data_IF_164172726091
#
_entry.id   IF_164172726091
#
_cell.length_a   1.000
_cell.length_b   1.000
_cell.length_c   1.000
_cell.angle_alpha   90.00
_cell.angle_beta   90.00
_cell.angle_gamma   90.00
#
_symmetry.space_group_name_H-M   'P 1'
#
loop_
_entity.id
_entity.type
_entity.pdbx_description
1 polymer ?
#
# COMPACT_ATOMS: atom_id res chain seq x y z
N UNK A 1 -15.48 2.10 -15.82
CA UNK A 1 -15.01 1.65 -14.38
C UNK A 1 -13.91 2.17 -13.98
N UNK A 2 -13.64 3.55 -12.60
CA UNK A 2 -12.23 4.31 -12.28
C UNK A 2 -12.05 3.08 -11.28
N UNK A 3 -11.16 2.29 -10.81
CA UNK A 3 -10.39 1.50 -9.27
C UNK A 3 -8.96 2.62 -9.10
N UNK A 4 -9.22 3.02 -7.85
CA UNK A 4 -7.78 2.71 -7.24
C UNK A 4 -7.28 1.83 -6.37
N UNK A 5 -6.35 1.20 -6.98
CA UNK A 5 -5.71 0.29 -6.31
C UNK A 5 -4.60 0.94 -5.20
N UNK A 6 -4.40 0.52 -4.18
CA UNK A 6 -3.48 0.95 -3.15
C UNK A 6 -2.43 -0.42 -2.46
N UNK A 7 -1.00 -0.28 -3.14
CA UNK A 7 -0.35 -1.05 -2.60
C UNK A 7 1.12 0.08 -2.36
N UNK A 8 1.55 -1.02 -0.82
CA UNK A 8 3.00 -0.25 -0.83
C UNK A 8 3.94 -0.39 -2.18
N UNK A 9 3.85 -2.16 -2.63
CA UNK A 9 4.63 -2.75 -3.60
C UNK A 9 4.46 -2.62 -4.94
N UNK A 10 4.77 -2.62 -5.87
CA UNK A 10 4.29 -2.73 -7.23
C UNK A 10 5.57 -2.58 -8.43
N UNK A 11 4.69 -1.97 -9.66
CA UNK A 11 5.83 -2.82 -10.88
C UNK A 11 7.47 -1.25 -10.49
N UNK A 12 8.33 -1.51 -10.42
CA UNK A 12 9.34 -2.84 -10.74
C UNK A 12 9.40 -3.74 -10.25
N UNK A 13 8.73 -3.81 -8.58
CA UNK A 13 8.76 -4.63 -7.95
C UNK A 13 7.91 -5.85 -8.38
N UNK A 14 7.80 -7.02 -8.59
CA UNK A 14 7.24 -8.27 -8.94
C UNK A 14 6.53 -8.38 -8.31
N UNK A 15 5.40 -8.18 -8.04
CA UNK A 15 3.60 -8.48 -7.55
C UNK A 15 2.40 -9.02 -8.28
N UNK A 16 2.21 -9.98 -7.60
CA UNK A 16 0.75 -10.53 -8.16
C UNK A 16 -0.38 -9.16 -8.47
N UNK A 17 -0.39 -8.03 -7.81
CA UNK A 17 -0.87 -7.00 -8.21
C UNK A 17 -0.57 -6.41 -9.66
N UNK A 18 0.34 -6.26 -9.80
CA UNK A 18 0.72 -6.12 -11.35
C UNK A 18 -0.22 -6.74 -12.04
N UNK A 19 -0.15 -8.11 -12.49
CA UNK A 19 -0.58 -9.00 -13.35
C UNK A 19 -2.56 -8.55 -12.62
N UNK A 20 -2.74 -8.05 -11.78
CA UNK A 20 -4.18 -7.73 -11.68
C UNK A 20 -4.64 -6.63 -11.74
N UNK A 21 -3.70 -5.44 -12.13
CA UNK A 21 -3.96 -4.36 -12.51
C UNK A 21 -3.91 -4.30 -13.97
N UNK A 22 -2.74 -5.14 -14.79
CA UNK A 22 -2.72 -5.11 -15.73
C UNK A 22 -4.06 -5.83 -16.39
N UNK A 23 -4.64 -6.68 -15.89
CA UNK A 23 -5.73 -7.43 -16.30
C UNK A 23 -6.94 -6.41 -15.96
N UNK A 24 -6.98 -5.33 -15.27
CA UNK A 24 -8.60 -4.82 -14.92
C UNK A 24 -8.09 -3.64 -16.40
N UNK A 25 -7.00 -2.87 -16.92
CA UNK A 25 -7.11 -2.00 -18.05
C UNK A 25 -7.25 -3.05 -19.32
N UNK A 26 -6.88 -4.37 -19.60
CA UNK A 26 -7.27 -5.18 -20.59
C UNK A 26 -8.67 -5.20 -20.69
N UNK A 27 -9.55 -4.99 -19.34
CA UNK A 27 -10.74 -5.53 -19.20
C UNK A 27 -11.24 -3.87 -19.85
N UNK A 28 -11.17 -2.52 -19.85
CA UNK A 28 -11.03 -1.51 -20.02
C UNK A 28 -11.56 -0.57 -18.76
N UNK A 29 -11.02 -0.97 -17.53
CA UNK A 29 -10.68 -0.15 -16.19
C UNK A 29 -10.15 0.77 -16.25
N UNK A 30 -10.22 2.03 -16.01
CA UNK A 30 -9.20 3.04 -15.87
C UNK A 30 -8.37 3.00 -14.79
N UNK A 31 -6.84 2.97 -14.06
CA UNK A 31 -6.60 2.08 -12.89
C UNK A 31 -5.35 3.42 -12.72
N UNK A 32 -5.92 3.89 -11.47
CA UNK A 32 -5.11 4.87 -11.01
C UNK A 32 -4.01 3.56 -9.61
N UNK A 33 -3.13 3.44 -9.48
CA UNK A 33 -1.64 3.04 -8.04
C UNK A 33 -1.80 4.29 -7.77
N UNK A 34 -1.72 4.12 -6.27
CA UNK A 34 -1.33 4.91 -4.82
C UNK A 34 -0.18 3.53 -4.41
N UNK A 35 0.89 3.90 -4.55
CA UNK A 35 2.53 3.23 -4.41
C UNK A 35 3.20 3.88 -3.57
N UNK A 36 4.25 3.29 -2.85
CA UNK A 36 5.65 3.56 -2.44
C UNK A 36 6.71 3.47 -3.54
N UNK A 37 7.72 4.13 -3.56
CA UNK A 37 9.34 4.19 -4.35
C UNK A 37 9.36 2.60 -3.83
N UNK A 38 10.02 1.79 -5.42
CA UNK A 38 10.29 0.47 -5.10
C UNK A 38 11.69 -0.23 -4.32
N UNK A 39 12.00 -0.54 -3.68
CA UNK A 39 12.96 -1.19 -2.80
C UNK A 39 13.48 -2.30 -2.38
N UNK A 40 12.31 -3.35 -2.45
CA UNK A 40 12.16 -4.90 -2.56
C UNK A 40 12.62 -5.96 -3.84
N UNK A 41 13.37 -6.60 -3.45
CA UNK A 41 13.53 -7.39 -2.43
C UNK A 41 14.85 -7.04 -1.64
N UNK A 42 15.73 -6.31 -2.08
CA UNK A 42 17.08 -5.62 -2.15
C UNK A 42 17.63 -4.69 -0.67
N UNK A 43 16.50 -4.01 -0.67
CA UNK A 43 15.97 -3.11 0.97
C UNK A 43 16.73 -1.43 0.32
N UNK A 44 17.19 -1.32 -0.99
CA UNK A 44 17.46 -0.28 -1.10
C UNK A 44 16.73 0.17 -2.62
N UNK A 45 16.31 1.85 -2.68
CA UNK A 45 16.11 2.83 -3.76
C UNK A 45 16.56 1.73 -4.93
N UNK A 46 15.28 1.64 -6.11
CA UNK A 46 15.71 0.92 -7.11
C UNK A 46 16.42 2.03 -8.81
N UNK A 47 17.39 1.76 -9.24
CA UNK A 47 18.19 3.02 -10.16
C UNK A 47 16.52 3.96 -10.57
N UNK A 48 16.75 4.76 -10.45
CA UNK A 48 16.29 5.77 -11.48
C UNK A 48 14.96 6.87 -10.56
N UNK A 49 14.80 6.48 -9.59
CA UNK A 49 13.94 6.47 -8.25
C UNK A 49 14.84 7.36 -6.87
N UNK A 50 14.35 8.11 -6.18
CA UNK A 50 14.65 9.03 -4.96
C UNK A 50 13.34 8.71 -4.12
N UNK A 51 14.14 8.52 -2.63
CA UNK A 51 13.74 7.88 -1.79
C UNK A 51 12.08 8.99 -1.54
N UNK A 52 12.65 10.35 -1.43
CA UNK A 52 11.83 11.31 -1.60
C UNK A 52 10.82 11.77 -2.80
N UNK A 53 10.07 12.81 -2.06
CA UNK A 53 9.34 13.22 -3.42
C UNK A 53 8.33 12.77 -4.38
N UNK A 54 6.70 13.35 -4.50
CA UNK A 54 6.32 12.62 -5.43
C UNK A 54 6.28 11.96 -6.63
N UNK A 55 6.04 11.29 -7.33
CA UNK A 55 6.16 10.92 -8.78
C UNK A 55 4.88 10.25 -9.26
N UNK A 56 5.05 11.04 -11.01
CA UNK A 56 3.76 10.26 -11.40
C UNK A 56 4.75 9.46 -12.83
N UNK A 57 4.12 8.42 -12.55
CA UNK A 57 4.51 7.41 -14.14
C UNK A 57 3.24 7.04 -14.49
N UNK A 58 3.47 6.02 -15.67
CA UNK A 58 2.62 5.06 -16.43
C UNK A 58 3.24 3.31 -16.78
N UNK A 59 2.45 2.72 -16.48
CA UNK A 59 2.66 1.67 -16.86
C UNK A 59 1.40 0.65 -17.22
N UNK A 60 1.67 -0.09 -18.02
CA UNK A 60 0.88 -0.84 -19.19
C UNK A 60 -1.07 -0.26 -18.91
N UNK A 61 -0.61 1.16 -19.23
CA UNK A 61 -2.45 1.46 -19.03
C UNK A 61 -2.73 2.02 -17.81
N UNK A 62 -1.65 1.61 -16.76
CA UNK A 62 -2.01 2.15 -15.56
C UNK A 62 -1.22 3.75 -15.16
N UNK A 63 -2.42 4.31 -14.38
CA UNK A 63 -1.37 5.63 -13.93
C UNK A 63 -0.61 5.53 -12.49
N UNK A 64 0.36 5.38 -11.71
CA UNK A 64 1.06 5.53 -10.70
C UNK A 64 1.61 6.74 -10.13
N UNK A 65 0.87 6.10 -8.62
CA UNK A 65 0.84 7.87 -8.12
C UNK A 65 2.33 7.01 -6.98
N UNK A 66 3.23 7.57 -6.77
CA UNK A 66 4.31 7.51 -5.88
C UNK A 66 4.82 8.32 -5.00
N UNK A 67 4.32 7.69 -3.96
CA UNK A 67 4.37 8.45 -2.26
C UNK A 67 5.79 8.83 -2.01
N UNK A 68 6.51 9.17 -1.41
CA UNK A 68 7.90 8.61 -0.61
C UNK A 68 7.80 7.88 0.28
N UNK A 69 9.22 7.18 0.36
CA UNK A 69 9.22 5.94 1.21
C UNK A 69 10.74 5.93 2.12
N UNK A 70 10.70 5.57 3.14
CA UNK A 70 12.05 5.21 3.54
C UNK A 70 12.33 3.93 3.35
N UNK A 71 13.25 3.72 2.67
CA UNK A 71 13.98 2.15 2.37
C UNK A 71 13.98 1.82 3.31
N UNK A 72 13.83 -0.07 3.02
CA UNK A 72 13.69 -1.04 4.03
C UNK A 72 15.03 -0.73 4.73
N UNK A 73 16.25 -0.74 3.37
CA UNK A 73 17.63 -1.18 3.94
C UNK A 73 17.98 -2.51 4.24
N UNK A 74 19.29 -2.94 4.21
CA UNK A 74 19.50 -4.67 3.86
C UNK A 74 19.36 -5.38 5.32
N UNK A 75 19.16 -4.63 6.45
CA UNK A 75 19.33 -4.97 7.60
C UNK A 75 18.85 -4.58 8.57
N UNK A 76 18.24 -5.09 9.34
CA UNK A 76 17.57 -4.80 10.97
C UNK A 76 15.88 -4.81 10.79
N UNK A 77 15.24 -4.77 12.12
CA UNK A 77 13.98 -4.33 12.42
C UNK A 77 13.09 -3.25 12.15
N UNK A 78 14.16 -2.14 12.89
CA UNK A 78 13.83 -0.86 12.58
C UNK A 78 13.64 0.24 11.38
N UNK A 79 14.21 -0.44 10.10
CA UNK A 79 14.67 -0.13 8.84
C UNK A 79 13.30 -0.56 8.32
N UNK A 80 12.70 -1.74 8.56
CA UNK A 80 11.23 -2.20 8.19
C UNK A 80 10.12 -1.43 8.57
N UNK A 81 10.46 -0.89 9.66
CA UNK A 81 9.54 -0.54 10.81
C UNK A 81 9.46 0.76 10.12
N UNK A 82 10.18 1.35 9.53
CA UNK A 82 10.19 3.33 8.95
C UNK A 82 10.10 2.78 7.62
N UNK A 83 9.94 2.17 7.31
CA UNK A 83 9.85 1.68 5.36
C UNK A 83 8.18 1.52 5.43
N UNK A 84 7.49 0.58 6.97
CA UNK A 84 5.99 0.66 6.54
C UNK A 84 5.52 1.53 7.12
N UNK A 85 6.24 2.76 7.93
CA UNK A 85 5.04 3.76 8.30
C UNK A 85 5.28 4.30 7.67
N UNK A 86 6.45 4.78 7.11
CA UNK A 86 6.05 6.32 6.03
C UNK A 86 5.77 5.78 4.90
N UNK A 87 5.18 4.28 4.69
CA UNK A 87 4.59 4.30 3.46
C UNK A 87 3.03 4.77 3.59
N UNK A 88 3.12 4.60 4.84
CA UNK A 88 1.32 4.89 5.68
C UNK A 88 0.82 5.91 5.83
N UNK A 89 2.23 6.94 6.78
CA UNK A 89 1.99 7.93 6.67
C UNK A 89 1.87 8.95 5.66
N UNK A 90 3.09 9.18 4.53
CA UNK A 90 3.03 9.42 3.09
C UNK A 90 1.90 9.62 2.48
N UNK A 91 1.29 7.50 2.63
CA UNK A 91 0.02 7.96 1.60
C UNK A 91 -1.33 8.07 2.01
N UNK A 92 -1.58 8.51 3.81
CA UNK A 92 -2.46 9.09 4.32
C UNK A 92 -2.24 10.70 4.03
N UNK A 93 -1.29 11.45 4.03
CA UNK A 93 -1.02 12.60 3.91
C UNK A 93 -1.21 13.15 2.45
N UNK A 94 -0.24 12.35 1.64
CA UNK A 94 -0.09 13.08 -0.02
C UNK A 94 -1.02 12.00 -0.86
N UNK A 95 -1.26 11.09 -0.58
CA UNK A 95 -1.98 10.60 -1.04
C UNK A 95 -3.65 11.16 -1.83
N UNK A 96 -4.16 11.82 -0.79
CA UNK A 96 -5.50 12.48 -1.12
C UNK A 96 -5.29 13.47 -1.96
N UNK A 97 -3.84 14.36 -1.50
CA UNK A 97 -3.50 15.71 -2.73
C UNK A 97 -2.94 15.21 -3.88
N UNK A 98 -2.20 14.30 -4.27
CA UNK A 98 -2.57 13.83 -5.66
C UNK A 98 -3.28 13.11 -5.99
N UNK A 99 -4.06 12.38 -5.94
CA UNK A 99 -5.25 11.91 -6.38
C UNK A 99 -6.68 13.10 -6.37
N UNK A 100 -6.18 14.12 -5.90
CA UNK A 100 -7.83 15.19 -5.72
C UNK A 100 -8.21 15.44 -7.08
N UNK A 101 -7.62 15.23 -8.21
CA UNK A 101 -8.29 15.84 -9.50
C UNK A 101 -8.68 14.10 -10.62
N UNK A 102 -8.99 13.44 -9.58
CA UNK A 102 -9.10 11.46 -9.97
C UNK A 102 -10.65 11.61 -9.22
N UNK A 103 -11.34 10.55 -10.01
CA UNK A 103 -12.57 10.17 -9.32
C UNK A 103 -12.43 8.35 -9.90
N UNK A 104 -13.01 8.20 -8.47
CA UNK A 104 -12.99 6.41 -8.09
C UNK A 104 -14.73 6.06 -7.75
N UNK A 105 -14.64 4.86 -8.06
CA UNK A 105 -16.19 3.81 -8.11
C UNK A 105 -15.44 3.28 -7.07
N UNK A 106 -14.51 2.86 -6.61
CA UNK A 106 -13.86 1.53 -5.92
C UNK A 106 -12.54 1.34 -5.81
N UNK A 107 -11.56 1.35 -4.39
CA UNK A 107 -10.93 1.36 -3.84
C UNK A 107 -10.47 -0.23 -3.41
N UNK A 108 -9.36 -0.50 -4.18
CA UNK A 108 -8.79 -1.74 -4.25
C UNK A 108 -7.68 -2.41 -3.82
N UNK A 109 -7.31 -2.96 -2.50
CA UNK A 109 -5.86 -3.35 -1.78
C UNK A 109 -5.59 -4.78 -1.74
N UNK A 110 -4.50 -4.81 -2.62
CA UNK A 110 -3.56 -5.85 -1.78
C UNK A 110 -2.78 -5.76 -0.65
N UNK A 111 -3.80 -6.65 -0.09
CA UNK A 111 -3.71 -6.93 1.82
C UNK A 111 -2.33 -7.77 1.70
N UNK A 112 -1.17 -7.70 1.59
CA UNK A 112 -0.18 -8.20 1.95
C UNK A 112 0.44 -8.10 3.16
N UNK A 113 1.23 -8.74 3.70
CA UNK A 113 2.00 -7.96 5.38
C UNK A 113 2.99 -7.26 5.17
N UNK A 114 2.93 -6.57 5.94
CA UNK A 114 1.62 -6.46 7.41
C UNK A 114 0.44 -5.52 6.73
N UNK A 115 -0.60 -6.13 7.22
CA UNK A 115 -2.45 -5.62 6.28
C UNK A 115 -2.37 -4.19 7.41
N UNK A 116 -1.37 -3.13 7.57
CA UNK A 116 -1.66 -1.68 8.10
C UNK A 116 -1.26 -1.23 7.32
N UNK A 117 -0.74 -1.56 5.83
CA UNK A 117 -0.50 -1.16 4.83
C UNK A 117 -1.49 -0.63 3.95
N UNK A 118 -3.20 -1.00 4.21
CA UNK A 118 -4.52 -0.79 3.58
C UNK A 118 -4.82 0.88 4.27
N UNK A 119 -4.07 1.01 5.82
CA UNK A 119 -4.92 2.20 5.93
C UNK A 119 -4.96 3.58 5.21
N UNK A 120 -3.64 3.89 4.27
CA UNK A 120 -4.40 5.14 3.21
C UNK A 120 -5.38 4.31 2.80
N UNK A 121 -5.51 3.39 1.66
CA UNK A 121 -6.69 2.82 1.24
C UNK A 121 -7.88 3.31 2.02
N UNK A 122 -7.79 2.53 3.75
CA UNK A 122 -9.13 2.69 4.14
C UNK A 122 -9.25 4.31 4.21
N UNK A 123 -8.72 4.98 4.88
CA UNK A 123 -8.81 6.33 5.09
C UNK A 123 -8.86 7.21 3.34
N UNK A 124 -8.29 7.14 2.29
CA UNK A 124 -8.79 7.74 0.79
C UNK A 124 -10.51 7.13 0.74
N UNK A 125 -10.98 6.02 1.02
CA UNK A 125 -12.45 5.65 1.07
C UNK A 125 -12.96 5.72 1.87
N UNK A 126 -12.79 6.51 3.00
CA UNK A 126 -13.57 6.92 4.41
C UNK A 126 -13.73 8.58 3.58
N UNK A 127 -13.07 9.21 3.49
CA UNK A 127 -12.98 10.56 2.92
C UNK A 127 -13.44 11.09 1.89
N UNK A 128 -13.83 9.54 1.13
CA UNK A 128 -14.40 10.24 -0.16
C UNK A 128 -15.32 9.13 -0.77
N UNK A 129 -16.46 8.67 0.36
CA UNK A 129 -17.08 7.63 0.50
C UNK A 129 -17.29 6.46 -0.61
N UNK A 130 -16.27 5.80 -0.91
CA UNK A 130 -16.03 4.88 -1.94
C UNK A 130 -15.73 3.40 -1.12
N UNK A 131 -16.44 2.38 -1.91
CA UNK A 131 -16.50 1.00 -1.57
C UNK A 131 -14.66 0.70 -1.47
N UNK A 132 -14.47 -0.37 -0.44
CA UNK A 132 -13.32 -0.77 -0.16
C UNK A 132 -13.22 -2.42 -0.70
N UNK A 133 -11.81 -2.69 -1.47
CA UNK A 133 -12.30 -4.26 -1.46
C UNK A 133 -11.14 -4.73 -1.42
N UNK A 134 -11.20 -5.69 -0.15
CA UNK A 134 -9.75 -6.13 0.42
C UNK A 134 -9.27 -7.47 -0.04
N UNK A 135 -8.13 -6.94 -0.59
CA UNK A 135 -7.64 -8.76 -1.23
C UNK A 135 -6.90 -9.57 -0.20
N UNK A 136 -7.38 -10.20 0.76
CA UNK A 136 -6.83 -10.67 1.73
C UNK A 136 -5.35 -11.56 1.24
N UNK A 137 -4.35 -11.03 1.09
CA UNK A 137 -3.26 -12.12 1.36
C UNK A 137 -2.25 -12.87 2.64
N UNK A 138 -2.77 -12.51 3.35
CA UNK A 138 -2.11 -13.09 4.82
C UNK A 138 -3.00 -12.81 5.88
N UNK A 139 -3.48 -13.49 6.73
CA UNK A 139 -4.10 -14.03 8.03
C UNK A 139 -3.65 -12.91 9.72
N UNK A 140 -3.66 -11.54 8.84
CA UNK A 140 -3.26 -10.93 10.34
C UNK A 140 -4.67 -10.82 10.99
N UNK A 141 -4.20 -10.57 12.22
CA UNK A 141 -3.25 -10.38 13.10
C UNK A 141 -2.41 -11.97 13.73
N UNK A 142 -3.51 -13.10 13.34
CA UNK A 142 -2.57 -14.45 13.82
C UNK A 142 -1.54 -14.98 13.35
N UNK A 143 -1.08 -14.36 12.07
CA UNK A 143 0.32 -14.39 11.51
C UNK A 143 1.55 -13.57 12.43
N UNK A 144 1.21 -12.23 13.10
CA UNK A 144 1.87 -11.74 13.24
C UNK A 144 2.05 -12.14 15.06
N UNK A 145 1.36 -12.66 15.76
CA UNK A 145 1.09 -13.44 17.25
C UNK A 145 2.07 -14.59 16.92
N UNK A 146 1.79 -15.86 15.65
CA UNK A 146 2.52 -16.53 15.45
C UNK A 146 3.75 -17.13 15.41
N UNK A 147 4.28 -15.16 14.81
CA UNK A 147 5.98 -15.07 14.92
C UNK A 147 6.96 -14.80 15.98
N UNK A 148 6.37 -14.18 17.03
CA UNK A 148 6.95 -14.31 18.42
C UNK A 148 8.03 -12.83 18.05
N UNK A 149 7.84 -12.09 17.07
CA UNK A 149 8.84 -11.11 17.13
C UNK A 149 8.28 -9.92 17.56
N UNK A 150 6.81 -9.54 17.96
CA UNK A 150 6.14 -8.45 18.86
C UNK A 150 5.48 -9.67 20.32
N UNK A 151 6.32 -9.13 21.21
CA UNK A 151 6.14 -9.64 22.83
C UNK A 151 4.90 -8.62 23.90
N UNK A 152 5.02 -7.88 23.29
CA UNK A 152 4.14 -6.36 23.98
C UNK A 152 2.79 -6.56 23.95
N UNK A 153 2.24 -7.09 25.53
CA UNK A 153 0.67 -7.31 24.90
C UNK A 153 -0.19 -5.87 24.74
N UNK A 154 0.53 -4.57 25.01
CA UNK A 154 0.09 -3.59 24.64
C UNK A 154 -0.20 -3.61 23.48
N UNK A 155 0.97 -3.58 22.36
CA UNK A 155 0.92 -3.47 21.05
C UNK A 155 0.54 -4.60 19.62
N UNK A 156 0.55 -5.90 20.58
CA UNK A 156 -0.50 -6.55 20.20
C UNK A 156 -2.16 -6.52 20.37
N UNK A 157 -2.17 -5.22 21.53
CA UNK A 157 -3.73 -5.34 21.21
C UNK A 157 -3.69 -3.90 20.69
N UNK A 158 -2.97 -2.86 20.37
CA UNK A 158 -3.33 -1.81 18.94
C UNK A 158 -3.39 -2.20 18.09
N UNK A 159 -2.04 -2.87 17.39
CA UNK A 159 -2.27 -3.59 16.34
C UNK A 159 -3.56 -4.44 15.87
N UNK A 160 -4.22 -5.00 17.17
CA UNK A 160 -5.43 -5.48 16.94
C UNK A 160 -6.57 -5.15 16.74
N UNK A 161 -6.25 -3.80 17.21
CA UNK A 161 -7.54 -2.34 17.23
C UNK A 161 -7.45 -2.33 15.96
N UNK A 162 -6.54 -1.72 15.54
CA UNK A 162 -6.45 -1.39 13.65
C UNK A 162 -6.74 -2.31 13.00
N UNK A 163 -6.61 -3.70 12.93
CA UNK A 163 -6.75 -5.00 11.87
C UNK A 163 -8.44 -5.31 11.98
N UNK A 164 -8.80 -5.35 13.38
CA UNK A 164 -10.34 -5.15 13.04
C UNK A 164 -11.19 -3.89 12.14
N UNK A 165 -10.48 -2.99 12.89
CA UNK A 165 -11.12 -1.77 12.07
C UNK A 165 -10.88 -1.37 10.36
N UNK A 166 -9.97 -2.18 9.95
CA UNK A 166 -9.80 -2.66 8.58
C UNK A 166 -10.50 -3.36 7.89
N UNK A 167 -10.80 -4.59 8.59
CA UNK A 167 -11.48 -5.48 7.56
C UNK A 167 -13.22 -4.97 8.20
N UNK A 168 -13.38 -4.10 8.99
CA UNK A 168 -15.29 -2.98 9.48
C UNK A 168 -15.69 -2.55 8.51
N UNK A 169 -15.01 -1.97 6.99
CA UNK A 169 -14.90 -1.27 5.90
C UNK A 169 -15.09 -1.68 5.53
#
# INVERSE_FOLDING_TARGET
>A
MNILIVSQYFWPEGFRINDIARSLVERGCKVDVLTGKPNYPEGTIFPGYAAWGCAYEEWNGASLFRVPLFPRGVKGTWGLVANYLSFVLSGVVLGPWMLRHRKYDVVFVCGLSPILLAIPAVFIAAIRHLKLVLWVQDLWPDSLSATGHVRSPRILRAVASVVRWIYGH
#
